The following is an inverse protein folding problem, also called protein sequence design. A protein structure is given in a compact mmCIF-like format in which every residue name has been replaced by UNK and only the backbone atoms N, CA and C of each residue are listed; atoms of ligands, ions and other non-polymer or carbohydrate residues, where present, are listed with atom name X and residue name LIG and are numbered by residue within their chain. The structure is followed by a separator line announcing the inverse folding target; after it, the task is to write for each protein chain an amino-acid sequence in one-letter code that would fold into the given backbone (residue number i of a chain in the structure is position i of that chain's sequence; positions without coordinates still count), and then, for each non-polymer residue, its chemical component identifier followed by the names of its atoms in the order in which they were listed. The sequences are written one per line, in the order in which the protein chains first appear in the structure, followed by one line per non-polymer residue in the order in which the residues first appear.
data_IF_592049182472
#
_entry.id   IF_592049182472
#
_cell.length_a   1.000
_cell.length_b   1.000
_cell.length_c   1.000
_cell.angle_alpha   90.00
_cell.angle_beta   90.00
_cell.angle_gamma   90.00
#
_symmetry.space_group_name_H-M   'P 1'
#
loop_
_entity.id
_entity.type
_entity.pdbx_description
1 polymer ?
#
# COMPACT_ATOMS: atom_id res chain seq x y z
N UNK A 1 -20.45 -5.57 4.59
CA UNK A 1 -20.10 -3.97 5.19
C UNK A 1 -20.96 -3.49 5.64
N UNK A 2 -22.82 -3.51 5.73
CA UNK A 2 -23.13 -2.98 6.62
C UNK A 2 -23.71 -3.63 7.83
N UNK A 3 -23.32 -5.01 8.00
CA UNK A 3 -22.44 -5.32 9.33
C UNK A 3 -21.54 -4.95 9.78
N UNK A 4 -20.45 -4.65 9.41
CA UNK A 4 -19.14 -4.24 9.91
C UNK A 4 -19.52 -2.83 10.25
N UNK A 5 -19.99 -1.76 9.58
CA UNK A 5 -20.58 -0.45 10.00
C UNK A 5 -21.27 -0.77 11.36
N UNK A 6 -21.89 -1.14 11.55
CA UNK A 6 -23.02 -1.25 12.72
C UNK A 6 -21.97 -1.65 14.01
N UNK A 7 -21.23 -2.00 13.99
CA UNK A 7 -20.20 -3.09 14.97
C UNK A 7 -19.77 -1.75 15.75
N UNK A 8 -19.58 -1.69 17.06
CA UNK A 8 -18.83 -1.18 18.22
C UNK A 8 -17.27 -0.06 17.26
N UNK A 9 -16.40 -0.82 16.85
CA UNK A 9 -15.56 -0.39 16.43
C UNK A 9 -15.82 0.32 14.95
N UNK A 10 -16.72 -0.23 14.19
CA UNK A 10 -17.19 -0.03 12.50
C UNK A 10 -17.80 1.45 13.22
N UNK A 11 -18.42 1.78 14.34
CA UNK A 11 -19.43 3.35 14.43
C UNK A 11 -17.87 4.21 15.09
N UNK A 12 -17.17 3.58 16.12
CA UNK A 12 -16.29 4.14 15.84
C UNK A 12 -15.03 4.85 14.97
N UNK A 13 -14.75 4.11 14.35
CA UNK A 13 -14.16 4.50 12.73
C UNK A 13 -14.89 4.71 11.68
N UNK A 14 -16.01 4.48 11.87
CA UNK A 14 -16.98 5.11 10.74
C UNK A 14 -16.55 4.25 9.45
N UNK A 15 -16.67 3.13 9.20
CA UNK A 15 -16.53 2.38 8.42
C UNK A 15 -17.44 2.36 7.22
N UNK A 16 -18.97 2.59 7.86
CA UNK A 16 -19.83 2.86 6.76
C UNK A 16 -19.17 3.94 5.58
N UNK A 17 -18.89 4.81 6.26
CA UNK A 17 -18.45 5.96 5.21
C UNK A 17 -17.23 6.23 4.75
N UNK A 18 -15.98 5.04 5.15
CA UNK A 18 -15.03 4.68 4.92
C UNK A 18 -14.74 4.04 3.70
N UNK A 19 -15.87 2.49 3.55
CA UNK A 19 -16.31 1.76 2.43
C UNK A 19 -17.06 2.53 1.09
N UNK A 20 -17.64 3.30 1.96
CA UNK A 20 -18.14 4.14 0.49
C UNK A 20 -17.06 5.01 -0.29
N UNK A 21 -16.61 5.60 0.39
CA UNK A 21 -15.23 6.37 0.13
C UNK A 21 -14.48 5.71 -0.41
N UNK A 22 -13.87 4.26 -0.51
CA UNK A 22 -13.35 4.05 -0.78
C UNK A 22 -13.51 3.22 -2.39
N UNK A 23 -14.43 2.76 -2.54
CA UNK A 23 -15.11 2.97 -4.09
C UNK A 23 -14.73 4.24 -5.15
N UNK A 24 -14.58 5.62 -3.96
CA UNK A 24 -14.47 7.23 -4.93
C UNK A 24 -12.69 7.24 -4.17
N UNK A 25 -12.22 6.37 -4.10
CA UNK A 25 -10.91 6.47 -3.30
C UNK A 25 -10.31 7.12 -2.68
N UNK A 26 -8.78 7.64 -2.03
CA UNK A 26 -8.34 8.22 -1.26
C UNK A 26 -8.84 8.49 0.00
N UNK A 27 -9.84 7.13 1.06
CA UNK A 27 -10.07 7.77 2.51
C UNK A 27 -9.70 8.41 3.15
N UNK A 28 -8.43 8.17 3.32
CA UNK A 28 -7.58 8.27 4.27
C UNK A 28 -7.10 10.32 3.95
N UNK A 29 -6.83 10.71 3.36
CA UNK A 29 -7.35 12.08 2.87
C UNK A 29 -8.64 12.80 2.89
N UNK A 30 -9.70 12.44 2.69
CA UNK A 30 -11.11 12.76 2.79
C UNK A 30 -11.70 12.65 3.98
N UNK A 31 -11.38 11.97 4.66
CA UNK A 31 -11.51 12.12 6.14
C UNK A 31 -10.40 12.41 7.22
N UNK A 32 -9.37 12.94 6.62
CA UNK A 32 -8.48 13.82 7.42
C UNK A 32 -8.69 12.48 8.19
N UNK A 33 -7.71 11.60 7.91
CA UNK A 33 -7.12 10.59 9.27
C UNK A 33 -5.61 10.81 9.18
N UNK A 34 -5.09 11.30 8.71
CA UNK A 34 -3.67 11.71 9.00
C UNK A 34 -3.62 12.79 9.53
N UNK A 35 -4.65 13.63 10.27
CA UNK A 35 -4.74 14.74 11.38
C UNK A 35 -3.92 13.64 12.81
N UNK A 36 -5.00 12.87 12.81
CA UNK A 36 -4.88 11.72 13.98
C UNK A 36 -3.50 11.38 14.16
N UNK A 37 -2.52 11.06 13.22
CA UNK A 37 -1.07 10.90 12.64
C UNK A 37 -0.42 11.79 13.45
N UNK A 38 -0.55 12.93 12.89
CA UNK A 38 0.04 14.37 12.83
C UNK A 38 0.12 14.84 14.19
N UNK A 39 -1.01 14.84 14.65
CA UNK A 39 -1.54 15.30 16.35
C UNK A 39 -0.36 14.38 17.40
N UNK A 40 -0.46 12.88 16.95
CA UNK A 40 0.30 12.07 17.91
C UNK A 40 1.81 11.69 17.85
N UNK A 41 2.41 12.91 16.47
CA UNK A 41 3.55 12.92 16.88
C UNK A 41 4.33 12.35 15.60
N UNK A 42 3.22 11.69 14.53
CA UNK A 42 3.12 10.68 13.67
C UNK A 42 3.39 9.63 14.08
N UNK A 43 3.70 8.65 12.63
CA UNK A 43 4.05 7.13 13.15
C UNK A 43 4.76 6.74 14.49
N UNK A 44 5.85 7.68 14.22
CA UNK A 44 7.10 7.51 15.62
C UNK A 44 6.45 7.20 16.91
N UNK A 45 5.91 8.62 17.33
CA UNK A 45 5.52 8.11 18.89
C UNK A 45 3.58 7.56 19.25
N UNK A 46 3.45 6.51 18.17
CA UNK A 46 2.27 5.97 18.82
C UNK A 46 3.10 4.69 19.60
N UNK A 47 3.12 4.38 20.92
CA UNK A 47 3.22 2.76 21.80
C UNK A 47 1.77 2.22 20.77
N UNK A 48 1.88 1.34 20.01
CA UNK A 48 1.20 0.10 19.09
C UNK A 48 -0.36 0.04 19.48
N UNK A 49 -1.16 0.67 18.60
CA UNK A 49 -2.25 0.36 18.49
C UNK A 49 -3.05 -1.02 18.69
N UNK A 50 -2.22 -1.89 18.04
CA UNK A 50 -2.79 -3.37 17.70
C UNK A 50 -2.22 -4.13 19.29
N UNK A 51 -3.08 -5.52 19.28
CA UNK A 51 -2.41 -6.07 20.31
C UNK A 51 -1.05 -6.81 19.31
N UNK A 52 -0.14 -6.61 19.10
CA UNK A 52 0.99 -6.97 19.01
C UNK A 52 2.10 -7.62 19.83
N UNK A 53 2.37 -9.22 19.43
CA UNK A 53 3.27 -10.02 20.10
C UNK A 53 4.52 -9.20 20.71
N UNK A 54 4.99 -9.40 21.46
CA UNK A 54 6.17 -8.95 22.29
C UNK A 54 7.58 -9.29 21.65
N UNK A 55 7.53 -10.25 21.45
CA UNK A 55 8.86 -11.00 20.75
C UNK A 55 8.92 -10.11 19.06
N UNK A 56 7.64 -10.08 18.67
CA UNK A 56 7.97 -9.11 17.16
C UNK A 56 8.18 -7.73 17.66
N UNK A 57 7.74 -7.15 18.48
CA UNK A 57 7.80 -5.87 19.32
C UNK A 57 9.68 -5.89 19.76
N UNK A 58 10.24 -6.71 19.90
CA UNK A 58 11.59 -6.60 20.71
C UNK A 58 12.50 -6.89 19.92
N UNK A 59 12.33 -7.96 18.80
CA UNK A 59 13.08 -7.96 17.70
C UNK A 59 12.76 -6.69 16.00
N UNK A 60 12.01 -6.17 16.53
CA UNK A 60 11.88 -5.57 15.18
C UNK A 60 11.50 -3.68 15.42
N UNK A 61 11.06 -3.38 16.46
CA UNK A 61 10.45 -1.84 17.14
C UNK A 61 11.62 -1.53 17.63
N UNK A 62 12.92 -2.03 18.25
CA UNK A 62 14.17 -1.13 18.76
C UNK A 62 14.44 -0.16 17.99
N UNK A 63 14.12 0.46 17.58
CA UNK A 63 14.13 2.01 16.45
C UNK A 63 13.32 2.26 16.03
N UNK A 64 13.41 4.17 15.77
CA UNK A 64 13.00 5.22 15.19
C UNK A 64 12.13 4.58 13.70
N UNK A 65 10.86 4.57 13.91
CA UNK A 65 10.31 5.05 12.46
C UNK A 65 10.57 6.14 11.50
N UNK A 66 10.60 6.41 10.27
CA UNK A 66 10.70 7.61 9.82
C UNK A 66 9.72 7.29 8.51
N UNK A 67 9.10 8.41 8.07
CA UNK A 67 7.85 8.42 6.91
C UNK A 67 8.03 8.26 5.83
N UNK A 68 7.64 7.83 4.82
CA UNK A 68 7.69 8.35 3.12
C UNK A 68 8.55 8.97 3.20
N UNK A 69 9.29 9.93 3.71
CA UNK A 69 10.76 10.12 3.41
C UNK A 69 11.81 9.80 3.95
N UNK A 70 11.56 8.60 4.56
CA UNK A 70 12.77 8.26 4.86
C UNK A 70 12.92 6.52 4.61
N UNK A 71 13.88 5.97 4.67
CA UNK A 71 14.61 4.73 4.72
C UNK A 71 15.10 4.53 5.40
N UNK A 72 15.62 4.80 6.55
CA UNK A 72 16.78 3.95 7.41
C UNK A 72 18.08 3.56 6.91
N UNK A 73 18.72 3.83 6.55
CA UNK A 73 20.08 3.14 6.06
C UNK A 73 20.26 1.54 6.65
N UNK A 74 19.48 2.09 8.00
CA UNK A 74 19.20 0.75 8.94
C UNK A 74 18.15 0.91 9.22
N UNK A 75 17.48 0.17 8.53
CA UNK A 75 15.74 -0.59 9.21
C UNK A 75 16.38 -1.55 8.99
N UNK A 76 16.40 -2.66 10.45
CA UNK A 76 16.79 -3.91 11.05
C UNK A 76 15.98 -4.90 10.10
N UNK A 77 16.95 -5.54 9.45
CA UNK A 77 16.41 -6.50 8.34
C UNK A 77 15.92 -7.31 9.70
N UNK A 78 14.55 -8.03 9.97
CA UNK A 78 14.09 -8.72 10.49
C UNK A 78 14.88 -9.92 10.08
N UNK A 79 15.88 -10.95 10.99
CA UNK A 79 16.17 -11.73 10.60
C UNK A 79 15.05 -12.89 10.52
N UNK A 80 14.09 -13.02 9.53
CA UNK A 80 13.38 -13.76 9.48
C UNK A 80 13.09 -15.18 9.99
N UNK A 81 12.21 -15.31 11.11
CA UNK A 81 11.38 -16.25 11.08
C UNK A 81 11.16 -17.09 9.99
N UNK A 82 11.14 -18.56 9.67
CA UNK A 82 10.92 -19.31 8.57
C UNK A 82 9.21 -18.55 8.11
N UNK A 83 8.41 -18.08 9.10
CA UNK A 83 7.49 -17.60 8.61
C UNK A 83 7.37 -16.12 7.43
N UNK A 84 8.34 -15.74 7.59
CA UNK A 84 8.70 -14.96 5.85
C UNK A 84 10.08 -15.50 4.92
N UNK A 85 10.35 -16.76 5.19
CA UNK A 85 11.48 -17.48 4.33
C UNK A 85 10.36 -17.70 3.20
N UNK A 86 9.03 -17.94 2.67
CA UNK A 86 7.82 -17.44 1.73
C UNK A 86 8.22 -16.79 0.77
N UNK A 87 8.51 -15.35 1.41
CA UNK A 87 9.25 -14.79 0.42
C UNK A 87 9.96 -14.97 -0.74
N UNK A 88 10.99 -15.83 -1.06
CA UNK A 88 11.89 -16.14 -1.72
C UNK A 88 12.63 -17.00 -1.65
N UNK A 89 12.54 -17.87 -2.52
CA UNK A 89 13.90 -18.68 -3.46
C UNK A 89 13.49 -20.58 -3.69
N UNK A 90 14.42 -20.91 -5.23
CA UNK A 90 13.95 -21.63 -6.14
C UNK A 90 13.57 -23.23 -5.95
N UNK A 91 13.17 -23.78 -5.06
CA UNK A 91 12.28 -24.90 -5.16
C UNK A 91 11.89 -25.51 -3.72
N UNK A 92 10.44 -25.81 -4.28
CA UNK A 92 9.26 -25.51 -3.24
C UNK A 92 8.63 -27.53 -3.15
N UNK A 93 8.75 -28.33 -2.07
CA UNK A 93 8.26 -29.91 -2.26
C UNK A 93 6.80 -29.37 -1.97
N UNK A 94 6.22 -29.99 -3.06
CA UNK A 94 4.81 -30.34 -3.33
C UNK A 94 3.81 -30.46 -2.50
N UNK A 95 4.19 -30.51 -0.91
CA UNK A 95 2.95 -30.69 -0.02
C UNK A 95 2.68 -29.42 1.13
N UNK A 96 3.21 -28.31 0.79
CA UNK A 96 3.03 -26.97 1.42
C UNK A 96 2.79 -25.58 0.29
N UNK A 97 2.01 -25.53 -0.73
CA UNK A 97 1.60 -24.23 -1.37
C UNK A 97 0.39 -23.62 -1.18
N UNK A 98 0.63 -22.80 -0.45
CA UNK A 98 -0.90 -21.62 -0.03
C UNK A 98 -0.65 -20.75 -1.10
N UNK A 99 -0.37 -20.29 -1.86
CA UNK A 99 -0.46 -19.63 -3.05
C UNK A 99 -1.72 -18.79 -3.59
N UNK A 100 -2.14 -17.63 -3.17
CA UNK A 100 -3.22 -17.19 -3.79
C UNK A 100 -2.62 -16.52 -5.22
N UNK A 101 -3.15 -16.89 -6.66
CA UNK A 101 -2.23 -16.65 -7.81
C UNK A 101 -2.43 -14.48 -8.38
N UNK A 102 -2.74 -13.67 -7.41
CA UNK A 102 -3.55 -12.75 -7.65
C UNK A 102 -3.10 -11.47 -7.23
N UNK A 103 -1.66 -11.37 -6.81
CA UNK A 103 -0.94 -10.12 -7.02
C UNK A 103 -0.19 -10.14 -8.31
N UNK A 104 -1.08 -10.07 -9.16
CA UNK A 104 -1.01 -10.00 -10.57
C UNK A 104 0.38 -8.81 -10.61
N UNK A 105 1.52 -8.74 -10.96
CA UNK A 105 2.38 -7.86 -11.69
C UNK A 105 1.22 -7.29 -12.67
N UNK A 106 1.28 -5.71 -12.96
CA UNK A 106 0.82 -5.26 -14.43
C UNK A 106 1.98 -5.50 -15.28
N UNK A 107 1.95 -6.33 -15.57
CA UNK A 107 3.21 -6.33 -16.79
C UNK A 107 2.99 -4.84 -17.94
N UNK A 108 3.08 -3.61 -17.86
CA UNK A 108 2.97 -2.91 -18.76
C UNK A 108 3.89 -2.61 -19.46
N UNK A 109 3.81 -2.75 -21.17
CA UNK A 109 4.64 -2.03 -21.54
C UNK A 109 5.77 -1.18 -21.09
N UNK A 110 7.40 -1.24 -21.39
CA UNK A 110 8.20 -0.30 -20.41
C UNK A 110 8.23 0.69 -21.80
N UNK A 111 7.94 1.96 -21.28
CA UNK A 111 8.46 2.85 -22.26
C UNK A 111 9.71 3.23 -22.25
N UNK A 112 9.96 4.00 -23.29
CA UNK A 112 10.88 4.24 -23.55
C UNK A 112 12.10 5.83 -22.81
N UNK A 113 13.62 5.47 -22.54
CA UNK A 113 13.80 6.64 -21.51
C UNK A 113 13.47 8.02 -21.63
N UNK A 114 13.12 8.89 -21.08
CA UNK A 114 12.94 10.68 -21.30
C UNK A 114 14.21 10.71 -20.92
N UNK A 115 14.63 12.48 -21.93
CA UNK A 115 15.80 12.81 -21.78
C UNK A 115 14.92 14.39 -21.61
N UNK A 116 16.05 15.16 -21.38
CA UNK A 116 16.24 16.34 -20.34
C UNK A 116 15.85 17.72 -21.03
N UNK A 117 15.80 17.80 -22.14
CA UNK A 117 15.23 18.91 -23.10
C UNK A 117 14.06 19.34 -23.62
N UNK A 118 13.12 17.99 -22.96
CA UNK A 118 11.63 18.27 -22.99
C UNK A 118 11.19 18.44 -21.46
N UNK A 119 11.78 18.91 -20.62
CA UNK A 119 11.47 19.23 -19.13
C UNK A 119 10.32 20.10 -18.94
N UNK A 120 9.05 20.21 -18.83
CA UNK A 120 7.97 20.88 -18.78
C UNK A 120 7.46 21.59 -17.26
N UNK A 121 7.80 22.87 -17.56
CA UNK A 121 7.07 23.68 -16.39
C UNK A 121 5.71 23.25 -15.90
N UNK A 122 5.15 22.82 -14.95
CA UNK A 122 4.45 22.43 -14.31
C UNK A 122 3.76 23.53 -13.47
N UNK A 123 2.35 23.65 -13.39
CA UNK A 123 1.69 24.60 -12.09
C UNK A 123 1.16 23.61 -11.55
N UNK A 124 1.67 23.68 -10.33
CA UNK A 124 1.61 22.89 -9.13
C UNK A 124 0.01 23.26 -8.78
N UNK A 125 -0.51 21.70 -9.33
CA UNK A 125 -2.13 21.58 -9.17
C UNK A 125 -2.63 21.74 -7.25
N UNK A 126 -3.70 22.69 -7.22
CA UNK A 126 -3.55 22.27 -5.69
C UNK A 126 -4.23 21.41 -4.86
N UNK A 127 -4.04 20.43 -5.59
CA UNK A 127 -4.88 18.82 -5.15
C UNK A 127 -3.15 18.03 -5.35
N UNK A 128 -2.73 18.26 -6.34
CA UNK A 128 -1.79 17.09 -6.69
C UNK A 128 -0.98 16.74 -5.40
N UNK A 129 -0.45 17.56 -4.77
CA UNK A 129 -0.13 17.26 -3.60
C UNK A 129 -0.82 15.53 -2.60
N UNK A 130 -0.51 14.51 -3.46
CA UNK A 130 -0.88 13.38 -2.56
C UNK A 130 -2.18 12.89 -2.59
N UNK A 131 -3.25 13.81 -3.01
CA UNK A 131 -4.41 13.90 -3.08
C UNK A 131 -5.39 13.08 -4.09
N UNK A 132 -6.16 13.62 -3.75
CA UNK A 132 -7.60 12.38 -4.53
C UNK A 132 -7.98 12.62 -6.01
N UNK A 133 -8.44 11.41 -6.69
CA UNK A 133 -8.84 11.56 -8.24
C UNK A 133 -9.67 12.27 -8.54
N UNK A 134 -10.77 12.53 -7.40
CA UNK A 134 -12.48 12.89 -7.79
C UNK A 134 -12.70 14.60 -7.26
N UNK A 135 -11.69 15.05 -7.41
CA UNK A 135 -11.26 16.60 -6.67
C UNK A 135 -11.16 17.88 -7.36
N UNK A 136 -10.40 16.73 -8.23
CA UNK A 136 -10.30 17.63 -9.75
C UNK A 136 -10.87 17.94 -10.72
N UNK A 137 -11.47 19.34 -10.88
CA UNK A 137 -12.04 19.88 -11.50
C UNK A 137 -11.51 19.72 -13.09
N UNK A 138 -12.03 18.59 -14.31
CA UNK A 138 -11.65 18.72 -15.67
C UNK A 138 -11.04 20.39 -16.04
N UNK A 139 -10.06 19.80 -16.50
CA UNK A 139 -8.96 21.31 -17.37
C UNK A 139 -10.69 21.81 -18.51
N UNK A 140 -11.09 22.33 -18.35
CA UNK A 140 -12.26 22.77 -19.19
C UNK A 140 -11.42 22.82 -20.49
N UNK A 141 -11.77 22.27 -21.87
CA UNK A 141 -11.65 22.48 -23.40
C UNK A 141 -11.95 21.48 -24.39
N UNK A 142 -12.53 21.57 -25.34
CA UNK A 142 -13.28 21.31 -26.20
C UNK A 142 -12.28 20.28 -27.47
N UNK A 143 -10.84 20.12 -26.67
CA UNK A 143 -9.84 19.19 -27.27
C UNK A 143 -9.72 17.82 -26.67
N UNK A 144 -8.54 17.17 -27.01
CA UNK A 144 -7.45 16.19 -25.90
C UNK A 144 -6.86 17.14 -25.19
N UNK A 145 -7.07 16.39 -23.67
CA UNK A 145 -6.33 17.02 -22.79
C UNK A 145 -6.12 15.80 -21.60
N UNK A 146 -4.92 15.44 -21.28
CA UNK A 146 -4.69 14.48 -20.01
C UNK A 146 -4.35 15.17 -19.02
N UNK A 147 -4.64 14.56 -17.74
CA UNK A 147 -4.81 14.92 -16.76
C UNK A 147 -4.02 14.37 -15.41
N UNK A 148 -2.85 14.84 -14.64
CA UNK A 148 -2.31 13.74 -13.66
C UNK A 148 -3.33 14.14 -12.54
N UNK A 149 -4.14 13.27 -11.83
CA UNK A 149 -4.96 13.24 -10.97
C UNK A 149 -4.00 12.74 -9.59
N UNK A 150 -3.32 12.55 -8.65
CA UNK A 150 -2.43 11.59 -8.42
C UNK A 150 -1.53 10.97 -8.54
N UNK A 151 -0.99 10.84 -7.07
CA UNK A 151 0.44 10.03 -7.14
C UNK A 151 0.08 9.14 -5.44
N UNK A 152 0.50 8.11 -5.67
CA UNK A 152 0.49 7.18 -4.04
C UNK A 152 1.90 6.03 -4.35
N UNK A 153 2.50 5.98 -2.90
CA UNK A 153 3.28 5.24 -2.64
C UNK A 153 2.10 3.62 -2.37
N UNK A 154 2.95 2.61 -2.85
CA UNK A 154 2.73 1.54 -2.99
C UNK A 154 3.76 0.65 -2.02
N UNK A 155 4.53 0.49 -2.37
CA UNK A 155 5.41 -0.19 -1.30
C UNK A 155 7.20 0.50 -1.37
N UNK A 156 7.96 -0.17 -0.80
CA UNK A 156 9.51 0.65 -0.79
C UNK A 156 10.46 -0.37 -2.06
N UNK A 157 9.62 -1.17 -2.05
CA UNK A 157 10.71 -2.31 -2.62
C UNK A 157 11.46 -3.15 -1.94
N UNK A 158 12.84 -3.97 -2.18
CA UNK A 158 13.04 -4.83 -1.43
C UNK A 158 14.99 -4.75 -1.86
N UNK A 159 15.70 -4.79 -0.87
CA UNK A 159 17.29 -4.49 -1.17
C UNK A 159 17.83 -5.49 -1.59
N UNK A 160 17.12 -6.26 -1.09
CA UNK A 160 18.21 -7.99 -1.97
C UNK A 160 17.73 -8.18 -2.99
N UNK A 161 16.97 -8.52 -3.38
CA UNK A 161 16.07 -8.57 -5.24
C UNK A 161 16.72 -6.94 -5.94
N UNK A 162 17.72 -5.94 -5.00
CA UNK A 162 17.47 -5.12 -5.83
C UNK A 162 16.18 -4.38 -6.62
N UNK A 163 14.98 -4.25 -5.99
CA UNK A 163 13.67 -3.51 -6.18
C UNK A 163 13.83 -2.59 -5.53
N UNK A 164 13.72 -1.71 -6.63
CA UNK A 164 13.23 0.15 -5.97
C UNK A 164 11.56 0.00 -5.75
N UNK A 165 11.28 1.37 -5.14
CA UNK A 165 10.74 1.73 -5.35
C UNK A 165 9.17 1.49 -5.72
N UNK A 166 7.90 1.51 -5.54
CA UNK A 166 6.82 1.42 -6.52
C UNK A 166 5.79 2.00 -6.04
N UNK A 167 4.93 3.06 -7.15
CA UNK A 167 4.21 3.98 -6.91
C UNK A 167 3.00 3.71 -7.69
N UNK A 168 2.06 4.31 -7.27
CA UNK A 168 0.46 4.16 -8.29
C UNK A 168 0.06 5.93 -8.62
N UNK A 169 0.11 5.75 -10.44
CA UNK A 169 -0.62 7.33 -10.71
C UNK A 169 -1.62 7.08 -11.46
N UNK A 170 -2.46 8.22 -11.14
CA UNK A 170 -3.72 8.03 -12.06
C UNK A 170 -3.53 9.35 -12.61
N UNK A 171 -4.47 9.03 -13.44
CA UNK A 171 -4.66 10.16 -15.02
C UNK A 171 -5.96 10.14 -15.20
N UNK A 172 -6.12 11.01 -15.70
CA UNK A 172 -7.84 11.21 -17.04
C UNK A 172 -7.50 12.09 -17.86
N UNK A 173 -8.52 11.71 -18.77
CA UNK A 173 -8.75 12.15 -19.97
C UNK A 173 -10.01 13.04 -19.99
N UNK A 174 -9.42 14.43 -19.99
CA UNK A 174 -10.67 15.40 -19.80
C UNK A 174 -11.42 15.41 -20.96
N UNK A 175 -10.56 15.45 -22.25
CA UNK A 175 -11.04 15.48 -23.69
C UNK A 175 -12.55 14.66 -23.82
N UNK A 176 -13.15 15.13 -24.81
CA UNK A 176 -14.16 14.37 -25.11
C UNK A 176 -14.19 13.45 -26.70
N UNK A 177 -13.13 13.13 -26.41
CA UNK A 177 -13.03 12.06 -27.75
C UNK A 177 -11.81 10.47 -26.69
N UNK A 178 -11.84 10.08 -27.25
CA UNK A 178 -10.92 8.80 -26.97
C UNK A 178 -9.61 8.62 -27.55
N UNK A 179 -8.46 8.97 -27.01
CA UNK A 179 -7.09 8.73 -27.22
C UNK A 179 -6.90 7.62 -27.45
N UNK A 180 -6.24 7.57 -28.99
CA UNK A 180 -5.55 6.34 -29.76
C UNK A 180 -4.26 6.20 -30.12
N UNK A 181 -3.34 7.38 -29.50
CA UNK A 181 -2.05 7.68 -29.83
C UNK A 181 -1.47 6.66 -28.43
N UNK A 182 -0.40 6.05 -28.75
CA UNK A 182 0.75 5.73 -27.60
C UNK A 182 1.13 6.85 -27.05
N UNK A 183 0.91 6.94 -25.58
CA UNK A 183 2.13 7.84 -25.18
C UNK A 183 2.07 7.48 -23.41
N UNK A 184 2.97 8.16 -22.64
CA UNK A 184 4.05 7.60 -21.94
C UNK A 184 3.52 7.87 -20.47
N UNK A 185 3.92 7.47 -19.51
CA UNK A 185 3.43 8.05 -17.95
C UNK A 185 4.92 7.14 -17.48
N UNK A 186 5.78 8.38 -16.64
CA UNK A 186 7.15 8.04 -16.15
C UNK A 186 7.14 8.77 -15.23
N UNK A 187 8.25 8.06 -14.16
CA UNK A 187 8.76 8.42 -12.92
C UNK A 187 9.96 8.98 -13.01
N UNK A 188 10.58 9.74 -12.28
CA UNK A 188 11.91 10.06 -12.00
C UNK A 188 12.24 10.23 -10.90
N UNK A 189 13.45 9.94 -10.43
CA UNK A 189 14.06 9.91 -8.97
C UNK A 189 15.02 11.02 -8.90
N UNK A 190 15.08 12.09 -8.48
CA UNK A 190 15.89 12.80 -7.88
C UNK A 190 16.09 13.80 -6.97
N UNK A 191 17.54 13.99 -6.53
CA UNK A 191 17.87 14.76 -5.64
C UNK A 191 17.28 16.00 -5.42
N UNK A 192 17.20 16.64 -6.77
CA UNK A 192 17.12 18.07 -6.96
C UNK A 192 15.14 18.36 -7.71
N UNK A 193 14.97 19.29 -7.83
CA UNK A 193 13.46 20.10 -8.03
C UNK A 193 13.46 19.67 -10.09
N UNK A 194 14.75 20.18 -10.15
CA UNK A 194 14.86 19.80 -11.68
C UNK A 194 15.79 18.89 -11.77
N UNK A 195 15.20 17.64 -12.85
CA UNK A 195 16.15 16.45 -12.73
C UNK A 195 17.23 16.58 -13.89
N UNK A 196 18.27 15.65 -13.57
CA UNK A 196 19.82 16.14 -14.56
C UNK A 196 19.37 14.48 -15.27
N UNK A 197 19.97 14.29 -16.24
CA UNK A 197 19.92 13.54 -17.18
C UNK A 197 19.92 12.30 -16.80
N UNK A 198 20.39 11.38 -15.81
CA UNK A 198 20.94 10.17 -15.63
C UNK A 198 20.32 9.48 -14.73
N UNK A 199 19.04 10.27 -14.01
CA UNK A 199 18.44 10.24 -12.75
C UNK A 199 17.46 8.57 -13.09
N UNK A 200 17.63 7.84 -11.96
CA UNK A 200 16.51 6.81 -11.91
C UNK A 200 15.33 7.03 -12.48
N UNK A 201 14.89 6.29 -13.22
CA UNK A 201 13.58 6.31 -14.22
C UNK A 201 13.27 4.92 -14.62
N UNK A 202 11.77 4.94 -14.49
CA UNK A 202 10.73 3.78 -15.02
C UNK A 202 9.89 4.55 -15.74
N UNK A 203 9.06 3.74 -16.15
CA UNK A 203 7.65 4.33 -17.06
C UNK A 203 6.97 3.08 -17.68
N UNK A 204 5.43 3.69 -18.26
CA UNK A 204 4.89 2.71 -18.66
C UNK A 204 4.25 3.36 -20.14
N UNK A 205 4.32 2.92 -21.31
CA UNK A 205 3.09 3.06 -22.33
C UNK A 205 1.81 2.65 -22.14
N UNK A 206 1.28 3.37 -22.91
CA UNK A 206 -0.43 3.93 -22.76
C UNK A 206 -1.10 3.55 -24.12
N UNK A 207 -1.19 2.74 -24.29
CA UNK A 207 -1.99 2.67 -25.75
C UNK A 207 -3.35 3.23 -26.24
N UNK A 208 -4.08 3.62 -25.31
CA UNK A 208 -5.19 4.27 -25.54
C UNK A 208 -6.69 4.29 -23.93
N UNK A 209 -6.83 5.52 -23.74
CA UNK A 209 -8.08 6.05 -22.64
C UNK A 209 -9.16 6.45 -22.98
N UNK A 210 -10.33 6.29 -23.21
CA UNK A 210 -11.37 6.63 -23.45
C UNK A 210 -11.85 7.61 -22.64
N UNK A 211 -12.82 8.52 -23.57
CA UNK A 211 -13.28 10.16 -23.24
C UNK A 211 -13.97 10.46 -21.98
N UNK A 212 -13.41 11.14 -21.14
CA UNK A 212 -13.70 10.98 -19.66
C UNK A 212 -13.20 10.28 -18.88
N UNK A 213 -12.46 8.99 -19.16
CA UNK A 213 -12.14 7.99 -18.24
C UNK A 213 -10.66 7.75 -17.48
N UNK A 214 -11.01 7.58 -16.57
CA UNK A 214 -9.41 7.80 -15.67
C UNK A 214 -9.07 6.44 -15.66
N UNK A 215 -7.77 6.52 -15.68
CA UNK A 215 -6.80 5.06 -16.12
C UNK A 215 -5.90 5.38 -14.72
N UNK A 216 -5.27 4.01 -14.52
CA UNK A 216 -4.58 3.61 -13.00
C UNK A 216 -3.49 2.60 -13.75
N UNK A 217 -2.25 3.34 -13.07
CA UNK A 217 -0.65 2.77 -13.45
C UNK A 217 -0.07 2.47 -12.02
N UNK A 218 0.68 1.29 -12.36
CA UNK A 218 1.91 1.31 -10.88
C UNK A 218 3.16 0.95 -11.82
N UNK A 219 4.07 2.06 -11.28
CA UNK A 219 5.41 2.02 -11.64
C UNK A 219 6.33 2.00 -10.74
N UNK A 220 7.46 0.58 -10.75
CA UNK A 220 8.68 0.35 -10.23
C UNK A 220 9.71 1.30 -10.21
N UNK A 221 10.06 1.95 -10.00
CA UNK A 221 11.55 2.76 -9.54
C UNK A 221 12.85 1.80 -9.82
N UNK A 222 13.83 1.82 -10.41
CA UNK A 222 14.90 0.81 -10.05
C UNK A 222 15.43 1.16 -8.97
N UNK A 223 16.29 0.34 -8.31
CA UNK A 223 16.58 0.36 -7.36
C UNK A 223 17.43 1.47 -6.67
N UNK A 224 18.06 2.18 -7.45
CA UNK A 224 19.49 3.26 -7.64
C UNK A 224 18.23 4.26 -6.83
N UNK A 225 17.03 4.18 -7.03
CA UNK A 225 16.43 5.34 -6.57
C UNK A 225 16.21 4.91 -5.11
N UNK A 226 16.48 3.64 -4.24
CA UNK A 226 16.34 4.21 -3.23
C UNK A 226 17.95 4.00 -2.35
N UNK A 227 18.49 4.22 -3.64
CA UNK A 227 20.18 4.79 -2.62
C UNK A 227 20.96 6.06 -3.34
N UNK A 228 20.13 6.97 -3.77
CA UNK A 228 20.96 8.04 -4.38
C UNK A 228 21.20 8.66 -3.95
N UNK A 229 21.25 9.16 -3.17
CA UNK A 229 21.69 10.03 -1.90
C UNK A 229 22.82 9.49 -0.82
N UNK A 230 23.22 10.45 0.02
CA UNK A 230 24.09 9.93 1.50
C UNK A 230 23.78 11.26 2.26
N UNK A 231 23.09 10.17 3.94
CA UNK A 231 23.00 11.34 4.68
C UNK A 231 24.61 11.66 5.45
N UNK A 232 24.64 12.39 6.81
CA UNK A 232 25.75 13.08 7.05
C UNK A 232 26.78 11.63 7.37
N UNK A 233 26.44 10.73 7.78
CA UNK A 233 27.16 9.31 8.17
C UNK A 233 27.60 8.74 6.55
N UNK A 234 27.25 9.16 6.08
CA UNK A 234 27.45 8.95 4.47
C UNK A 234 26.83 7.75 4.05
N UNK A 235 25.65 7.47 4.63
CA UNK A 235 24.84 6.39 4.81
C UNK A 235 23.92 6.40 3.33
N UNK A 236 23.42 5.68 2.70
CA UNK A 236 22.71 5.49 1.38
C UNK A 236 21.49 5.41 1.80
N UNK A 237 20.86 6.62 1.31
CA UNK A 237 19.23 7.35 1.66
C UNK A 237 18.43 7.24 -0.22
N UNK A 238 17.58 7.20 0.21
CA UNK A 238 16.89 7.12 -1.40
C UNK A 238 16.66 8.93 -1.41
N UNK A 239 16.15 8.61 -3.14
CA UNK A 239 16.29 10.25 -3.41
C UNK A 239 14.79 11.21 -2.97
N UNK A 240 14.90 12.27 -2.76
CA UNK A 240 14.53 13.53 -2.09
C UNK A 240 13.34 13.98 -2.96
N UNK A 241 13.04 14.21 -4.08
CA UNK A 241 11.95 14.81 -4.95
C UNK A 241 11.50 13.52 -6.28
N UNK A 242 10.31 13.22 -5.97
CA UNK A 242 9.26 12.88 -7.21
C UNK A 242 9.08 13.27 -8.33
N UNK A 243 9.48 13.19 -9.60
CA UNK A 243 8.70 13.64 -10.90
C UNK A 243 8.35 12.54 -11.38
N UNK A 244 6.79 13.30 -11.49
CA UNK A 244 5.85 12.62 -12.16
C UNK A 244 5.16 13.35 -13.51
N UNK A 245 5.57 12.57 -14.87
CA UNK A 245 5.16 13.20 -16.09
C UNK A 245 3.90 12.25 -16.81
N UNK A 246 2.58 12.69 -17.31
CA UNK A 246 1.85 11.88 -18.07
C UNK A 246 2.18 12.55 -19.83
N UNK A 247 2.09 11.71 -20.26
CA UNK A 247 2.37 12.00 -21.85
C UNK A 247 4.13 12.58 -21.70
N UNK A 248 5.19 11.76 -21.14
CA UNK A 248 6.14 12.58 -21.06
C UNK A 248 7.18 12.35 -22.05
N UNK A 249 6.46 12.41 -23.42
CA UNK A 249 7.01 12.83 -24.91
C UNK A 249 6.28 13.55 -25.61
N UNK A 250 5.37 14.20 -24.82
CA UNK A 250 4.30 14.68 -25.48
C UNK A 250 3.97 14.08 -27.16
N UNK A 251 3.69 12.97 -26.99
CA UNK A 251 2.70 12.00 -28.19
C UNK A 251 1.48 12.58 -28.20
N UNK A 252 0.62 13.06 -27.27
CA UNK A 252 -0.26 13.93 -27.33
C UNK A 252 -0.43 15.23 -28.04
N UNK A 253 -0.79 15.96 -28.54
CA UNK A 253 -1.09 17.11 -29.03
C UNK A 253 -2.59 17.80 -28.38
N UNK A 254 -1.91 18.35 -27.06
CA UNK A 254 -2.75 18.74 -26.05
C UNK A 254 -2.81 20.18 -25.94
N UNK A 255 -3.56 21.26 -25.52
CA UNK A 255 -3.51 22.74 -24.87
C UNK A 255 -3.15 23.18 -23.80
N UNK A 256 -3.63 21.97 -23.02
CA UNK A 256 -2.80 21.94 -21.68
C UNK A 256 -2.20 21.20 -20.46
N UNK A 257 -0.65 20.83 -21.16
CA UNK A 257 0.41 20.42 -20.79
C UNK A 257 0.94 20.79 -19.20
N UNK A 258 0.25 21.57 -18.69
CA UNK A 258 0.71 22.57 -17.11
C UNK A 258 0.13 21.46 -16.59
N UNK A 259 -0.57 20.27 -16.37
CA UNK A 259 -1.74 19.83 -15.63
C UNK A 259 -1.17 18.10 -15.97
N UNK A 260 -0.13 18.06 -16.37
CA UNK A 260 0.23 16.54 -16.89
C UNK A 260 1.25 15.87 -15.90
N UNK A 261 2.21 16.96 -14.93
CA UNK A 261 3.10 16.75 -14.31
C UNK A 261 3.11 17.28 -12.83
N UNK A 262 3.84 16.79 -12.32
CA UNK A 262 4.26 17.15 -10.56
C UNK A 262 5.93 16.79 -10.09
N UNK A 263 6.50 17.44 -9.46
CA UNK A 263 7.01 17.45 -8.13
C UNK A 263 7.07 17.33 -7.12
N UNK A 264 7.55 16.58 -6.37
CA UNK A 264 6.36 15.85 -5.26
C UNK A 264 8.34 15.16 -4.38
N UNK A 265 8.42 16.26 -3.15
CA UNK A 265 9.15 15.57 -2.03
C UNK A 265 8.11 14.47 -1.50
N UNK A 266 9.41 13.07 -1.74
CA UNK A 266 9.04 11.66 -1.46
C UNK A 266 8.51 11.62 -0.40
N UNK A 267 8.54 12.18 0.93
CA UNK A 267 8.22 12.35 1.91
C UNK A 267 6.62 13.21 2.03
N UNK A 268 6.29 13.72 1.12
CA UNK A 268 4.84 13.61 0.76
C UNK A 268 4.14 13.37 0.25
N UNK A 269 4.21 11.93 -0.73
CA UNK A 269 3.86 11.13 -1.41
C UNK A 269 3.13 9.72 -0.28
N UNK A 270 1.61 10.06 -0.01
CA UNK A 270 0.50 9.54 0.79
C UNK A 270 0.62 7.93 0.12
N UNK A 271 0.81 6.66 1.31
CA UNK A 271 0.30 5.62 0.93
C UNK A 271 -1.32 5.20 0.00
N UNK A 272 -0.97 3.90 -0.78
CA UNK A 272 -2.00 3.99 -1.26
C UNK A 272 -3.22 3.39 -0.02
N UNK A 273 -4.64 3.76 -0.38
CA UNK A 273 -5.60 3.09 1.25
C UNK A 273 -5.19 1.48 0.76
N UNK A 274 -5.33 1.23 2.46
CA UNK A 274 -5.17 -0.02 2.79
C UNK A 274 -6.49 -1.11 1.99
N UNK A 275 -5.76 -2.34 1.33
CA UNK A 275 -6.14 -3.05 1.03
C UNK A 275 -6.13 -4.70 1.20
N UNK A 276 -7.31 -5.30 1.64
CA UNK A 276 -6.93 -6.64 1.76
C UNK A 276 -7.45 -7.56 0.37
N UNK A 277 -6.62 -8.67 -0.24
CA UNK A 277 -7.02 -9.50 -1.13
C UNK A 277 -7.21 -10.89 -0.57
N UNK A 278 -6.90 -11.35 0.03
CA UNK A 278 -7.04 -12.79 0.43
C UNK A 278 -6.05 -13.29 1.87
N UNK A 279 -6.76 -14.60 2.68
CA UNK A 279 -6.06 -15.17 3.24
C UNK A 279 -5.26 -16.09 2.68
N UNK A 280 -4.40 -16.57 3.20
CA UNK A 280 -3.57 -17.78 2.84
C UNK A 280 -4.22 -19.14 2.77
N UNK A 281 -4.97 -18.92 3.81
CA UNK A 281 -6.21 -20.22 3.84
C UNK A 281 -7.59 -19.62 3.87
N UNK A 282 -8.69 -20.91 3.41
CA UNK A 282 -10.53 -20.47 3.24
C UNK A 282 -10.50 -20.95 4.78
N UNK A 283 -9.79 -21.53 5.69
CA UNK A 283 -10.32 -22.19 6.99
C UNK A 283 -9.51 -22.30 7.65
N UNK A 284 -9.58 -21.83 9.22
CA UNK A 284 -8.53 -22.66 9.88
C UNK A 284 -8.90 -22.46 11.68
N UNK A 285 -8.27 -23.06 12.45
CA UNK A 285 -8.69 -23.48 13.73
C UNK A 285 -8.44 -22.28 14.55
N UNK A 286 -9.35 -21.95 15.58
CA UNK A 286 -9.38 -20.76 16.48
C UNK A 286 -7.72 -21.23 17.47
N UNK A 287 -7.17 -19.56 17.64
CA UNK A 287 -5.34 -19.99 17.98
C UNK A 287 -4.75 -20.08 16.89
N UNK A 288 -4.76 -20.55 15.48
CA UNK A 288 -4.01 -20.63 14.54
C UNK A 288 -3.19 -19.26 14.15
N UNK A 289 -2.22 -19.49 13.22
CA UNK A 289 -1.72 -18.58 12.32
C UNK A 289 -2.06 -18.35 11.18
N UNK A 290 -2.47 -17.43 10.68
CA UNK A 290 -2.98 -17.10 9.62
C UNK A 290 -2.33 -15.87 8.62
N UNK A 291 -1.85 -15.77 7.26
CA UNK A 291 -1.05 -14.61 6.77
C UNK A 291 -2.52 -14.02 5.92
N UNK A 292 -2.71 -12.59 5.96
CA UNK A 292 -3.06 -11.82 4.77
C UNK A 292 -2.44 -10.97 4.38
N UNK A 293 -2.69 -11.16 2.62
CA UNK A 293 -2.20 -10.37 1.80
C UNK A 293 -3.00 -9.00 1.43
N UNK A 294 -2.12 -7.98 1.02
CA UNK A 294 -3.19 -6.91 0.80
C UNK A 294 -1.75 -6.16 0.23
N UNK A 295 -2.27 -4.72 0.80
CA UNK A 295 -1.25 -3.39 0.16
C UNK A 295 -1.53 -2.08 0.80
N UNK A 296 -1.21 -1.21 1.41
CA UNK A 296 -1.58 0.08 2.02
C UNK A 296 -1.75 -0.03 3.32
N UNK A 297 -1.33 -1.17 3.66
CA UNK A 297 -1.36 -1.64 5.37
C UNK A 297 -0.69 -0.32 6.39
N UNK A 298 0.56 -0.28 5.21
CA UNK A 298 1.63 1.21 5.60
C UNK A 298 2.66 0.15 6.86
N UNK A 299 3.48 0.79 7.14
CA UNK A 299 5.16 0.10 7.71
C UNK A 299 4.89 0.03 9.25
N UNK A 300 3.69 0.41 9.68
CA UNK A 300 3.50 0.00 11.58
C UNK A 300 2.43 -0.75 11.70
N UNK A 301 1.94 -1.51 12.80
CA UNK A 301 1.26 -2.46 13.28
C UNK A 301 0.34 -1.72 12.96
N UNK A 302 -0.87 -1.31 13.17
CA UNK A 302 -1.93 -1.08 12.91
C UNK A 302 -2.60 -2.24 13.64
N UNK A 303 -4.05 -2.23 13.85
CA UNK A 303 -4.68 -2.93 14.51
C UNK A 303 -5.51 -4.34 13.35
N UNK A 304 -5.53 -5.73 13.79
CA UNK A 304 -6.24 -6.44 13.43
C UNK A 304 -7.86 -6.85 14.14
N UNK A 305 -8.54 -6.32 13.18
CA UNK A 305 -10.15 -7.02 13.95
C UNK A 305 -10.85 -8.29 13.33
N UNK A 306 -11.06 -9.16 14.13
CA UNK A 306 -11.82 -9.94 13.92
C UNK A 306 -13.58 -10.27 13.94
N UNK A 307 -14.04 -10.05 13.56
CA UNK A 307 -15.85 -10.26 13.66
C UNK A 307 -16.23 -11.69 13.14
N UNK A 308 -16.61 -11.91 14.64
CA UNK A 308 -17.38 -13.59 14.45
C UNK A 308 -18.33 -13.70 15.20
N UNK A 309 -19.03 -14.05 14.57
CA UNK A 309 -20.41 -14.99 15.42
C UNK A 309 -21.08 -13.43 16.40
N UNK A 310 -20.84 -12.50 15.86
CA UNK A 310 -21.39 -10.78 16.37
C UNK A 310 -20.82 -10.39 17.89
N UNK A 311 -19.70 -11.36 17.68
CA UNK A 311 -18.27 -10.60 18.72
C UNK A 311 -17.12 -10.21 17.76
N UNK A 312 -16.73 -8.64 18.27
CA UNK A 312 -15.85 -8.30 17.77
C UNK A 312 -14.21 -8.20 18.67
N UNK A 313 -13.15 -9.12 17.98
CA UNK A 313 -12.49 -9.71 18.72
C UNK A 313 -10.82 -8.93 17.85
N UNK A 314 -9.99 -8.42 18.71
CA UNK A 314 -8.61 -8.23 17.92
C UNK A 314 -7.83 -9.40 17.80
N UNK A 315 -6.75 -9.64 17.00
CA UNK A 315 -5.92 -10.29 16.36
C UNK A 315 -4.46 -10.21 17.13
N UNK A 316 -3.91 -11.37 17.53
CA UNK A 316 -2.78 -10.81 18.01
C UNK A 316 -1.89 -10.90 16.73
N UNK A 317 -0.98 -9.51 16.31
CA UNK A 317 -0.02 -9.58 15.16
C UNK A 317 1.02 -10.22 15.79
N UNK A 318 1.42 -11.10 14.78
CA UNK A 318 3.08 -11.48 15.04
C UNK A 318 4.16 -11.13 13.84
N UNK A 319 3.47 -10.18 12.69
CA UNK A 319 4.30 -9.99 11.92
C UNK A 319 3.15 -8.70 10.84
N UNK A 320 4.06 -7.79 10.16
CA UNK A 320 3.62 -6.61 9.42
C UNK A 320 4.49 -5.98 8.43
N UNK A 321 3.62 -5.58 7.36
CA UNK A 321 4.19 -5.60 5.87
C UNK A 321 3.32 -4.78 5.54
N UNK A 322 3.73 -3.51 4.67
CA UNK A 322 2.89 -2.85 4.07
C UNK A 322 1.64 -3.44 2.94
N UNK A 323 2.26 -4.95 2.52
CA UNK A 323 1.45 -6.22 1.28
C UNK A 323 1.52 -7.07 2.62
N UNK A 324 1.17 -6.90 3.68
CA UNK A 324 0.96 -8.40 4.20
C UNK A 324 0.93 -8.15 5.93
N UNK A 325 -0.01 -9.27 6.16
CA UNK A 325 0.15 -9.30 7.96
C UNK A 325 -0.25 -10.71 8.63
N UNK A 326 0.56 -11.19 9.68
CA UNK A 326 0.30 -12.72 9.93
C UNK A 326 -0.10 -12.03 11.62
N UNK A 327 -1.01 -13.04 11.60
CA UNK A 327 -1.99 -12.95 12.77
C UNK A 327 -2.02 -14.29 13.37
N UNK A 328 -2.20 -14.33 14.68
CA UNK A 328 -2.69 -15.25 15.57
C UNK A 328 -4.40 -15.09 15.72
N UNK A 329 -4.95 -16.36 15.23
CA UNK A 329 -6.58 -15.80 15.32
C UNK A 329 -6.69 -16.24 16.98
N UNK A 330 -7.75 -15.52 17.44
CA UNK A 330 -8.30 -15.19 18.63
C UNK A 330 -8.40 -16.89 19.07
N UNK A 331 -8.16 -17.30 20.30
CA UNK A 331 -8.89 -18.74 21.06
C UNK A 331 -9.91 -18.62 21.41
N UNK A 332 -10.91 -19.56 20.87
CA UNK A 332 -12.27 -18.87 21.08
C UNK A 332 -12.92 -20.45 20.88
N UNK A 333 -13.67 -20.56 22.48
CA UNK A 333 -14.41 -22.33 22.58
C UNK A 333 -15.66 -21.99 21.36
N UNK A 334 -15.14 -22.41 20.45
CA UNK A 334 -16.19 -22.06 19.17
C UNK A 334 -17.01 -23.85 19.56
N UNK A 335 -18.34 -23.74 19.18
CA UNK A 335 -18.99 -25.05 19.44
C UNK A 335 -19.37 -25.95 17.70
N UNK A 336 -18.83 -25.14 17.17
CA UNK A 336 -19.25 -25.26 15.18
C UNK A 336 -18.30 -24.36 14.50
N UNK A 337 -18.47 -24.52 13.33
CA UNK A 337 -17.58 -23.83 12.15
C UNK A 337 -18.55 -22.53 12.47
N UNK A 338 -17.47 -21.20 12.22
CA UNK A 338 -18.21 -19.71 12.12
C UNK A 338 -17.63 -19.00 11.19
N UNK A 339 -18.32 -18.52 10.10
CA UNK A 339 -17.42 -17.51 9.84
C UNK A 339 -17.33 -15.97 10.28
N UNK A 340 -15.27 -15.84 10.06
CA UNK A 340 -15.10 -14.39 10.48
C UNK A 340 -14.61 -13.54 9.37
N UNK A 341 -15.48 -12.25 9.54
CA UNK A 341 -14.76 -11.42 8.62
C UNK A 341 -13.83 -10.32 9.33
N UNK A 342 -12.36 -10.74 8.70
CA UNK A 342 -11.25 -10.13 9.01
C UNK A 342 -10.74 -8.69 8.20
N UNK A 343 -11.01 -7.57 9.35
CA UNK A 343 -10.12 -6.39 8.47
C UNK A 343 -9.09 -5.68 9.39
N UNK A 344 -8.47 -5.13 8.28
CA UNK A 344 -6.92 -4.49 8.79
C UNK A 344 -7.59 -2.78 8.95
N UNK A 345 -7.15 -2.27 10.43
CA UNK A 345 -6.98 -0.87 10.64
C UNK A 345 -5.65 -0.52 10.70
N UNK A 346 -5.18 0.57 9.54
CA UNK A 346 -4.01 1.22 9.85
C UNK A 346 -3.83 1.90 10.82
N UNK A 347 -2.61 2.69 11.43
CA UNK A 347 -1.87 3.47 12.27
C UNK A 347 -2.91 4.94 12.26
N UNK A 348 -2.87 5.18 10.97
CA UNK A 348 -4.09 6.81 10.93
C UNK A 348 -5.14 6.18 10.61
N UNK A 349 -5.83 5.36 11.14
CA UNK A 349 -7.23 4.80 11.02
C UNK A 349 -7.80 4.67 9.90
N UNK A 350 -7.34 4.44 8.98
CA UNK A 350 -7.80 3.85 7.75
C UNK A 350 -7.95 2.23 7.64
N UNK A 351 -9.45 2.33 7.01
CA UNK A 351 -9.31 0.49 7.02
C UNK A 351 -9.52 -0.06 5.90
N UNK A 352 -8.68 -1.46 6.13
CA UNK A 352 -9.49 -2.45 4.63
C UNK A 352 -10.57 -2.89 3.99
N UNK A 353 -11.03 -3.41 3.10
CA UNK A 353 -11.84 -4.19 2.78
C UNK A 353 -12.04 -5.74 3.68
N UNK A 354 -12.96 -6.23 4.47
CA UNK A 354 -12.62 -7.53 4.75
C UNK A 354 -12.53 -8.66 3.88
N UNK A 355 -11.64 -9.65 4.76
CA UNK A 355 -11.36 -10.72 4.32
C UNK A 355 -12.23 -11.83 4.77
N UNK A 356 -12.63 -13.28 4.36
CA UNK A 356 -13.71 -13.96 5.09
C UNK A 356 -12.63 -15.26 5.15
N UNK A 357 -12.70 -15.72 6.84
CA UNK A 357 -11.73 -17.12 6.53
C UNK A 357 -13.06 -17.88 7.69
N UNK A 358 -13.19 -19.14 7.24
CA UNK A 358 -14.36 -20.05 8.11
C UNK A 358 -13.26 -20.45 9.57
N UNK A 359 -13.37 -19.95 10.67
CA UNK A 359 -12.48 -20.56 12.14
C UNK A 359 -13.77 -21.63 12.54
N UNK A 360 -12.76 -22.55 12.46
CA UNK A 360 -13.40 -23.96 12.82
C UNK A 360 -12.98 -24.36 14.50
N UNK A 361 -13.91 -25.12 15.50
CA UNK A 361 -13.04 -25.36 16.49
C UNK A 361 -11.84 -25.83 16.80
N UNK A 362 -10.85 -25.48 17.81
CA UNK A 362 -9.97 -25.53 18.14
C UNK A 362 -9.85 -27.45 18.46
N UNK A 363 -9.23 -28.29 17.98
CA UNK A 363 -9.09 -29.85 18.24
C UNK A 363 -9.01 -29.86 20.00
N UNK A 364 -9.96 -30.27 20.18
CA UNK A 364 -9.84 -30.69 22.05
C UNK A 364 -8.60 -31.24 22.16
N UNK A 365 -7.56 -30.36 23.29
CA UNK A 365 -6.64 -31.37 24.00
C UNK A 365 -7.05 -32.88 24.24
N UNK A 366 -5.92 -33.34 24.50
CA UNK A 366 -6.75 -34.92 24.42
C UNK A 366 -6.42 -34.64 25.90
N UNK A 367 -7.26 -35.31 26.81
CA UNK A 367 -7.27 -34.88 28.39
C UNK A 367 -6.29 -36.06 28.69
N UNK A 368 -5.29 -36.34 29.30
CA UNK A 368 -4.72 -37.58 29.39
C UNK A 368 -6.18 -38.54 30.37
N UNK A 369 -6.40 -39.92 30.43
CA UNK A 369 -7.07 -40.49 31.80
C UNK A 369 -7.05 -39.76 32.68
N UNK A 370 -7.46 -39.66 33.88
CA UNK A 370 -6.96 -39.98 35.46
C UNK A 370 -5.90 -40.80 35.10
N UNK A 371 -4.60 -41.04 35.68
CA UNK A 371 -4.03 -41.79 36.37
C UNK A 371 -4.74 -42.84 37.30
N UNK A 372 -4.57 -44.06 37.31
CA UNK A 372 -5.17 -44.99 37.77
C UNK A 372 -4.82 -44.76 39.44
N UNK A 373 -5.84 -44.80 40.05
CA UNK A 373 -5.64 -44.79 41.64
C UNK A 373 -4.92 -46.38 42.01
N UNK A 374 -4.57 -45.87 43.30
CA UNK A 374 -3.19 -47.16 43.57
C UNK A 374 -4.11 -48.37 44.20
#
# INVERSE_FOLDING_TARGET
MRRLADTRIGRKLDFGRQFEMSRRGDVARRLSLSRSLNRNGGWNSRRYHGHVHSTFVNFHFGSWYAGPSCYPAHTWMPRWSPWVSWSWWDTCLPVCDPRPMFCRPLVCRPCRPWVIWSYPTWVSLPVVSSGTWVDVAPARDDGRDLQLLAVRFVDAGHPDQKLGPRYRVWFRNNGDKKIRDDFNVMLLASNDREPSRDVPQAGVEIDKIDAGAIQTVDIRLPFEANTLDRDSEKREIPFRFLHVLVDSHRDVDEPFEENNGVVLARGDVLPVDPASFSANVTSAAAGDMIDIAGEGFGPEPGEVIIQINGLELQAEIYGWYDLGVHIKLPSLPLATDAEADIVIVRGDGAVSNPVQVKVVPAKRPVTPPPAPVK
#
